data_IF_103301429648
#
_entry.id   IF_103301429648
#
_cell.length_a   1.000
_cell.length_b   1.000
_cell.length_c   1.000
_cell.angle_alpha   90.00
_cell.angle_beta   90.00
_cell.angle_gamma   90.00
#
_symmetry.space_group_name_H-M   'P 1'
#
loop_
_entity.id
_entity.type
_entity.pdbx_description
1 polymer ?
#
# COMPACT_ATOMS: atom_id res chain seq x y z
N UNK A 1 13.80 -30.80 -17.47
CA UNK A 1 13.34 -30.64 -15.87
C UNK A 1 14.22 -29.66 -15.11
N UNK A 2 15.64 -30.16 -14.64
CA UNK A 2 16.45 -28.96 -13.73
C UNK A 2 16.61 -27.86 -14.14
N UNK A 3 16.91 -28.25 -15.98
CA UNK A 3 17.62 -26.48 -16.23
C UNK A 3 16.07 -25.76 -16.54
N UNK A 4 14.68 -26.11 -16.84
CA UNK A 4 13.46 -25.42 -16.87
C UNK A 4 13.23 -24.48 -15.63
N UNK A 5 13.81 -25.64 -14.45
CA UNK A 5 13.31 -24.90 -12.94
C UNK A 5 14.40 -23.63 -13.08
N UNK A 6 15.63 -24.11 -13.15
CA UNK A 6 16.39 -22.73 -12.71
C UNK A 6 16.46 -21.15 -13.93
N UNK A 7 15.68 -21.90 -15.14
CA UNK A 7 15.83 -20.79 -16.37
C UNK A 7 14.32 -20.16 -15.84
N UNK A 8 13.17 -20.51 -15.07
CA UNK A 8 12.30 -20.11 -14.54
C UNK A 8 12.14 -19.12 -13.42
N UNK A 9 13.34 -19.76 -12.48
CA UNK A 9 13.77 -18.85 -11.38
C UNK A 9 14.22 -17.33 -11.73
N UNK A 10 15.65 -18.20 -12.43
CA UNK A 10 16.23 -16.63 -13.21
C UNK A 10 15.33 -15.83 -13.36
N UNK A 11 14.43 -15.68 -14.62
CA UNK A 11 13.28 -14.90 -14.85
C UNK A 11 12.40 -14.36 -13.93
N UNK A 12 11.88 -15.31 -12.91
CA UNK A 12 11.61 -14.75 -11.68
C UNK A 12 12.41 -13.43 -10.90
N UNK A 13 13.18 -13.78 -10.96
CA UNK A 13 14.49 -12.98 -10.05
C UNK A 13 14.57 -11.87 -10.74
N UNK A 14 14.43 -12.11 -12.44
CA UNK A 14 14.55 -10.72 -13.29
C UNK A 14 13.36 -9.74 -12.62
N UNK A 15 12.20 -10.40 -12.93
CA UNK A 15 11.09 -9.73 -13.13
C UNK A 15 11.08 -8.93 -11.69
N UNK A 16 11.25 -9.97 -10.73
CA UNK A 16 11.21 -9.14 -9.34
C UNK A 16 12.01 -7.54 -9.50
N UNK A 17 13.46 -8.04 -9.69
CA UNK A 17 14.50 -6.38 -10.26
C UNK A 17 13.69 -5.66 -10.60
N UNK A 18 13.17 -5.93 -11.75
CA UNK A 18 12.58 -4.57 -12.72
C UNK A 18 11.47 -4.32 -11.99
N UNK A 19 10.26 -4.95 -11.49
CA UNK A 19 9.33 -4.21 -10.86
C UNK A 19 9.94 -2.97 -9.64
N UNK A 20 11.04 -4.00 -9.16
CA UNK A 20 11.54 -2.75 -8.09
C UNK A 20 12.61 -1.74 -8.46
N UNK A 21 13.03 -1.81 -9.42
CA UNK A 21 13.42 -0.56 -10.48
C UNK A 21 12.20 0.29 -11.10
N UNK A 22 11.30 -0.64 -11.41
CA UNK A 22 10.38 0.44 -12.17
C UNK A 22 9.55 1.30 -10.78
N UNK A 23 9.58 1.09 -10.08
CA UNK A 23 9.08 1.39 -8.76
C UNK A 23 10.17 2.35 -7.93
N UNK A 24 11.29 2.22 -8.14
CA UNK A 24 12.25 2.88 -7.59
C UNK A 24 12.58 3.90 -8.65
N UNK A 25 12.46 4.24 -9.81
CA UNK A 25 12.52 5.40 -11.12
C UNK A 25 11.32 5.85 -10.71
N UNK A 26 9.99 5.46 -10.89
CA UNK A 26 8.92 6.10 -10.79
C UNK A 26 8.87 7.04 -9.71
N UNK A 27 9.33 7.15 -8.44
CA UNK A 27 9.36 7.57 -7.31
C UNK A 27 10.27 8.79 -6.99
N UNK A 28 11.17 8.69 -7.72
CA UNK A 28 12.36 9.48 -8.03
C UNK A 28 11.72 10.74 -8.74
N UNK A 29 10.91 10.38 -9.86
CA UNK A 29 10.77 11.78 -10.50
C UNK A 29 9.33 12.54 -9.91
N UNK A 30 8.56 11.58 -9.21
CA UNK A 30 8.04 12.49 -8.57
C UNK A 30 7.67 13.60 -7.32
N UNK A 31 9.00 13.31 -6.54
CA UNK A 31 9.25 13.90 -5.38
C UNK A 31 8.47 13.43 -4.05
N UNK A 32 8.76 13.55 -3.04
CA UNK A 32 8.88 12.91 -2.43
C UNK A 32 7.22 12.66 -1.56
N UNK A 33 6.05 13.45 -2.17
CA UNK A 33 4.92 13.97 -2.25
C UNK A 33 4.02 13.02 -3.05
N UNK A 34 4.68 12.71 -4.25
CA UNK A 34 4.23 11.46 -5.12
C UNK A 34 4.45 10.30 -4.90
N UNK A 35 5.49 9.54 -3.76
CA UNK A 35 5.35 8.57 -3.20
C UNK A 35 4.29 8.08 -2.56
N UNK A 36 3.19 7.39 -3.02
CA UNK A 36 1.59 6.92 -2.09
C UNK A 36 1.94 5.57 -1.21
N UNK A 37 3.98 4.99 -1.28
CA UNK A 37 4.03 3.91 -0.58
C UNK A 37 4.53 4.14 0.82
N UNK A 38 4.95 5.41 1.19
CA UNK A 38 5.88 6.15 2.29
C UNK A 38 5.90 7.66 2.53
N UNK A 39 6.06 7.74 3.96
CA UNK A 39 6.35 9.60 3.96
C UNK A 39 4.59 9.94 3.93
N UNK A 40 5.28 11.84 3.49
CA UNK A 40 3.77 12.30 3.68
C UNK A 40 3.32 12.33 2.39
N UNK A 41 3.51 11.38 1.47
CA UNK A 41 2.42 11.23 0.07
C UNK A 41 1.47 9.97 0.90
N UNK A 42 2.33 9.03 1.13
CA UNK A 42 1.38 8.18 1.69
C UNK A 42 0.18 9.23 2.98
N UNK A 43 0.45 9.84 3.22
CA UNK A 43 -0.72 10.61 4.18
C UNK A 43 -1.36 10.88 3.21
N UNK A 44 -0.82 11.61 1.78
CA UNK A 44 -1.98 12.58 1.09
C UNK A 44 -2.82 11.19 0.52
N UNK A 45 -2.12 10.19 0.05
CA UNK A 45 -3.02 9.53 -0.28
C UNK A 45 -4.29 8.37 0.36
N UNK A 46 -3.94 8.45 1.55
CA UNK A 46 -5.16 7.98 2.08
C UNK A 46 -5.82 9.28 2.43
N UNK A 47 -5.79 10.87 2.75
CA UNK A 47 -6.67 11.57 2.59
C UNK A 47 -7.08 11.72 1.40
N UNK A 48 -7.02 11.58 0.38
CA UNK A 48 -7.49 11.28 -0.37
C UNK A 48 -9.37 10.04 -0.78
N UNK A 49 -8.47 9.09 -0.26
CA UNK A 49 -9.65 8.13 -0.51
C UNK A 49 -10.54 8.29 0.88
N UNK A 50 -10.34 8.54 1.83
CA UNK A 50 -10.98 9.12 3.36
C UNK A 50 -10.74 10.57 3.58
N UNK A 51 -11.43 11.41 3.20
CA UNK A 51 -11.41 13.37 3.07
C UNK A 51 -11.29 13.91 4.54
N UNK A 52 -11.48 13.27 5.47
CA UNK A 52 -11.25 13.40 7.28
C UNK A 52 -11.01 12.40 8.01
N UNK A 53 -9.76 12.60 8.08
CA UNK A 53 -9.37 11.55 9.23
C UNK A 53 -8.88 11.99 10.86
N UNK A 54 -8.63 11.54 11.88
CA UNK A 54 -8.15 11.75 13.18
C UNK A 54 -6.58 11.03 13.10
N UNK A 55 -5.89 12.04 13.87
CA UNK A 55 -4.38 11.44 14.23
C UNK A 55 -4.25 10.54 14.38
N UNK A 56 -5.44 9.52 15.53
CA UNK A 56 -5.40 8.14 15.97
C UNK A 56 -5.71 7.29 14.89
N UNK A 57 -7.09 7.69 14.03
CA UNK A 57 -7.13 6.66 12.85
C UNK A 57 -5.84 6.52 12.03
N UNK A 58 -5.21 7.96 11.70
CA UNK A 58 -3.91 7.50 10.64
C UNK A 58 -3.01 7.12 11.42
N UNK A 59 -2.70 7.03 12.98
CA UNK A 59 -1.14 6.23 13.34
C UNK A 59 -2.00 4.69 13.42
N UNK A 60 -2.96 4.80 13.41
CA UNK A 60 -3.24 3.44 13.40
C UNK A 60 -3.14 2.56 11.97
N UNK A 61 -3.82 2.89 11.27
CA UNK A 61 -3.58 2.72 9.43
C UNK A 61 -2.00 3.05 8.77
N UNK A 62 -1.34 3.76 9.53
CA UNK A 62 0.04 3.50 9.09
C UNK A 62 0.60 2.78 9.60
N UNK A 63 0.40 2.06 10.92
CA UNK A 63 1.12 1.56 11.80
C UNK A 63 2.20 2.25 12.12
N UNK A 64 2.34 3.37 12.30
CA UNK A 64 3.75 4.34 12.72
C UNK A 64 3.42 5.07 14.10
N UNK A 65 4.02 5.53 14.90
CA UNK A 65 3.96 6.14 16.57
C UNK A 65 3.61 7.27 16.00
N UNK A 66 2.06 7.80 17.10
CA UNK A 66 2.02 8.97 17.08
C UNK A 66 2.71 10.39 16.79
N UNK A 67 3.98 10.19 17.39
CA UNK A 67 5.45 11.45 17.48
C UNK A 67 5.55 11.48 15.75
N UNK A 68 5.90 10.25 14.97
CA UNK A 68 6.04 10.24 13.62
C UNK A 68 5.07 11.02 12.68
N UNK A 69 4.12 10.73 13.31
CA UNK A 69 3.30 10.91 12.47
C UNK A 69 3.18 12.13 12.82
N UNK A 70 3.08 13.04 13.52
CA UNK A 70 2.70 14.35 13.89
C UNK A 70 3.68 15.21 13.35
N UNK A 71 4.74 14.92 13.33
CA UNK A 71 6.15 15.54 12.48
C UNK A 71 5.82 15.56 11.10
N UNK A 72 5.18 14.67 10.55
CA UNK A 72 4.78 14.91 9.15
C UNK A 72 3.73 15.28 8.56
N UNK A 73 2.77 15.47 10.35
CA UNK A 73 1.46 16.43 9.71
C UNK A 73 1.91 17.59 9.76
N UNK A 74 2.49 18.58 10.74
CA UNK A 74 3.14 19.99 10.93
C UNK A 74 4.04 20.45 9.78
N UNK A 75 4.68 19.54 8.83
CA UNK A 75 5.15 20.04 7.72
C UNK A 75 4.26 19.89 6.63
N UNK A 76 3.19 18.60 6.50
CA UNK A 76 1.85 18.78 5.26
C UNK A 76 1.35 20.03 5.67
N UNK A 77 0.56 20.75 7.16
CA UNK A 77 0.32 21.90 7.72
C UNK A 77 0.42 23.05 7.32
N UNK A 78 2.05 22.75 7.81
CA UNK A 78 3.03 24.14 7.21
C UNK A 78 2.98 24.64 5.59
N UNK A 79 3.61 23.42 4.90
CA UNK A 79 3.32 23.60 3.24
C UNK A 79 1.76 24.20 2.69
N UNK A 80 0.75 23.88 3.66
CA UNK A 80 -0.69 24.07 3.72
C UNK A 80 -1.01 23.26 2.50
N UNK A 81 -0.61 21.78 2.51
CA UNK A 81 -0.94 20.60 1.87
C UNK A 81 -2.79 19.74 3.03
N UNK A 82 -2.11 20.25 3.95
CA UNK A 82 -3.44 19.77 4.97
C UNK A 82 -4.43 20.74 5.56
N UNK A 83 -4.88 20.56 6.33
CA UNK A 83 -5.91 21.31 7.75
C UNK A 83 -6.04 20.38 8.63
N UNK A 84 -5.81 21.29 9.93
CA UNK A 84 -6.26 20.40 10.93
C UNK A 84 -7.42 21.56 11.43
N UNK A 85 -8.61 20.63 11.93
CA UNK A 85 -9.75 21.10 12.62
C UNK A 85 -10.47 20.71 14.28
N UNK A 86 -10.80 20.88 14.62
CA UNK A 86 -11.77 20.04 15.98
C UNK A 86 -12.78 19.61 15.46
N UNK A 87 -12.93 19.04 15.50
CA UNK A 87 -14.34 17.80 15.49
C UNK A 87 -15.60 18.70 16.15
N UNK A 88 -16.83 18.38 14.99
CA UNK A 88 -17.61 19.60 15.65
C UNK A 88 -18.50 18.17 16.78
N UNK A 89 -18.38 16.68 17.06
CA UNK A 89 -19.02 16.01 17.88
C UNK A 89 -17.92 16.36 19.43
N UNK A 90 -16.58 16.37 19.16
CA UNK A 90 -15.83 16.79 20.30
C UNK A 90 -14.24 17.26 19.90
N UNK A 91 -14.53 18.55 20.08
CA UNK A 91 -13.39 19.38 20.25
C UNK A 91 -11.68 19.57 20.67
N UNK A 92 -11.81 17.62 21.23
CA UNK A 92 -10.50 17.63 21.87
C UNK A 92 -9.98 16.60 20.81
N UNK A 93 -11.05 16.44 19.69
CA UNK A 93 -10.02 15.45 18.51
C UNK A 93 -10.00 15.56 17.19
N UNK A 94 -8.77 16.33 16.77
CA UNK A 94 -8.35 16.62 15.47
C UNK A 94 -8.72 16.19 14.64
N UNK A 95 -9.23 16.55 13.43
CA UNK A 95 -9.80 16.23 11.74
C UNK A 95 -8.60 16.44 11.06
N UNK A 96 -8.21 15.82 10.30
CA UNK A 96 -6.87 16.16 9.22
C UNK A 96 -7.77 15.96 8.10
N UNK A 97 -7.93 16.86 7.10
CA UNK A 97 -8.12 17.14 5.77
C UNK A 97 -7.28 18.13 4.87
N UNK A 98 -7.56 16.91 3.59
CA UNK A 98 -6.25 18.22 2.16
C UNK A 98 -7.16 18.94 2.41
N UNK A 99 -6.35 19.92 1.78
CA UNK A 99 -6.48 21.81 1.38
C UNK A 99 -6.71 21.08 -0.12
N UNK A 100 -7.03 22.26 -1.15
CA UNK A 100 -7.50 22.45 -2.40
C UNK A 100 -5.89 22.01 -3.32
N UNK A 101 -4.73 22.53 -2.41
CA UNK A 101 -2.96 22.31 -2.56
C UNK A 101 -3.34 20.94 -2.17
N UNK A 102 -3.32 20.26 -1.43
CA UNK A 102 -3.24 18.83 -1.03
C UNK A 102 -3.78 17.93 -2.21
N UNK A 103 -5.04 18.03 -2.44
CA UNK A 103 -5.75 17.73 -3.62
C UNK A 103 -5.23 17.40 -5.16
N UNK A 104 -4.72 18.48 -4.86
CA UNK A 104 -3.88 19.14 -6.67
C UNK A 104 -2.72 18.06 -6.71
N UNK A 105 -2.47 17.33 -5.45
CA UNK A 105 -0.72 17.28 -5.43
C UNK A 105 -1.19 15.78 -6.83
N UNK A 106 -0.28 15.66 -7.68
CA UNK A 106 0.06 14.69 -8.51
C UNK A 106 0.37 13.56 -8.07
N UNK A 107 0.09 12.45 -7.16
CA UNK A 107 0.80 10.90 -6.83
C UNK A 107 0.69 10.32 -8.10
N UNK A 108 2.11 9.44 -7.97
CA UNK A 108 2.21 7.83 -9.18
C UNK A 108 1.81 7.40 -8.22
N UNK A 109 -0.07 6.58 -9.10
CA UNK A 109 -0.71 5.48 -9.06
C UNK A 109 0.64 3.94 -9.29
N UNK A 110 1.06 3.13 -8.50
CA UNK A 110 1.56 1.93 -8.79
C UNK A 110 0.40 1.55 -10.08
N UNK A 111 0.59 2.04 -11.32
CA UNK A 111 -0.56 1.32 -11.85
C UNK A 111 0.51 0.65 -12.92
N UNK A 112 0.37 -1.02 -12.75
CA UNK A 112 0.99 -2.03 -13.31
C UNK A 112 -0.27 -2.46 -14.54
N UNK A 113 -1.70 -1.62 -15.24
CA UNK A 113 -2.67 -2.27 -15.84
C UNK A 113 -1.46 -2.32 -17.54
N UNK A 114 -1.35 -1.37 -17.31
CA UNK A 114 -0.86 -1.15 -19.08
C UNK A 114 0.19 -2.60 -19.17
N UNK A 115 1.01 -3.04 -18.30
CA UNK A 115 2.21 -4.58 -18.45
C UNK A 115 1.25 -5.31 -18.97
N UNK A 116 0.06 -5.19 -18.72
CA UNK A 116 -0.76 -7.01 -19.35
C UNK A 116 -1.61 -6.79 -20.53
N UNK A 117 -1.33 -5.49 -20.91
CA UNK A 117 -2.40 -5.16 -21.90
C UNK A 117 -2.28 -6.17 -23.76
N UNK A 118 -0.57 -6.49 -23.84
CA UNK A 118 -0.30 -7.15 -24.31
C UNK A 118 -1.07 -9.01 -24.05
N UNK A 119 -1.56 -8.97 -23.60
CA UNK A 119 -1.91 -10.49 -23.25
C UNK A 119 -3.31 -10.83 -23.70
N UNK A 120 -3.60 -11.95 -23.88
CA UNK A 120 -5.02 -12.36 -24.36
C UNK A 120 -5.22 -12.90 -23.26
N UNK A 121 -7.07 -12.84 -23.51
CA UNK A 121 -7.56 -13.45 -21.88
C UNK A 121 -7.25 -14.91 -21.87
N UNK A 122 -6.94 -15.95 -22.28
CA UNK A 122 -6.36 -17.01 -22.07
C UNK A 122 -5.13 -17.06 -21.41
N UNK A 123 -3.95 -16.17 -22.02
CA UNK A 123 -2.76 -16.31 -21.86
C UNK A 123 -2.94 -15.73 -19.94
N UNK A 124 -3.61 -14.34 -20.03
CA UNK A 124 -4.11 -14.06 -18.76
C UNK A 124 -4.52 -15.00 -17.54
N UNK A 125 -5.32 -15.73 -17.99
CA UNK A 125 -5.80 -17.03 -17.37
C UNK A 125 -4.89 -17.52 -16.66
N UNK A 126 -3.88 -18.01 -17.96
CA UNK A 126 -2.98 -19.39 -17.45
C UNK A 126 -2.32 -18.44 -16.39
N UNK A 127 -1.35 -17.54 -16.85
CA UNK A 127 -0.30 -16.76 -16.41
C UNK A 127 -1.38 -16.85 -14.44
N UNK A 128 -2.51 -16.34 -14.54
CA UNK A 128 -2.94 -16.20 -12.88
C UNK A 128 -3.10 -17.68 -12.34
N UNK A 129 -3.27 -18.46 -12.75
CA UNK A 129 -3.47 -20.23 -12.27
C UNK A 129 -2.09 -20.37 -12.05
N UNK A 130 -0.50 -19.97 -12.77
CA UNK A 130 0.25 -20.57 -12.53
C UNK A 130 0.94 -19.40 -11.19
N UNK A 131 0.69 -18.53 -11.25
CA UNK A 131 0.90 -17.34 -10.00
C UNK A 131 0.52 -17.62 -8.71
N UNK A 132 -0.69 -18.17 -8.75
CA UNK A 132 -1.45 -18.82 -7.95
C UNK A 132 -1.32 -19.89 -7.23
N UNK A 133 -0.86 -21.24 -8.12
CA UNK A 133 0.07 -22.39 -7.41
C UNK A 133 1.19 -21.54 -6.94
N UNK A 134 2.19 -21.04 -7.32
CA UNK A 134 3.62 -20.46 -6.53
C UNK A 134 2.89 -19.88 -5.28
N UNK A 135 2.32 -19.42 -5.33
CA UNK A 135 1.87 -18.50 -4.01
C UNK A 135 1.77 -19.64 -3.12
N UNK A 136 0.51 -20.08 -3.21
CA UNK A 136 0.29 -21.72 -2.84
C UNK A 136 1.73 -22.54 -1.81
N UNK A 137 2.31 -22.46 -2.98
CA UNK A 137 3.72 -23.45 -2.69
C UNK A 137 4.41 -22.56 -1.69
N UNK A 138 5.03 -20.99 -1.63
CA UNK A 138 5.19 -19.85 -0.71
C UNK A 138 4.60 -20.00 0.38
N UNK A 139 3.29 -20.10 0.37
CA UNK A 139 2.50 -19.97 2.12
C UNK A 139 2.47 -21.25 2.32
N UNK A 140 2.71 -22.33 1.78
CA UNK A 140 2.78 -23.48 2.29
C UNK A 140 4.45 -24.14 3.06
N UNK A 141 5.63 -22.81 2.66
CA UNK A 141 6.91 -23.18 3.31
C UNK A 141 6.76 -21.94 3.81
N UNK A 142 6.24 -21.08 3.84
CA UNK A 142 6.60 -19.86 5.52
C UNK A 142 5.96 -20.31 6.24
N UNK A 143 4.61 -21.15 6.42
CA UNK A 143 4.17 -21.90 7.28
C UNK A 143 5.03 -23.07 7.90
N UNK A 144 6.30 -23.63 7.19
CA UNK A 144 7.22 -24.48 7.94
C UNK A 144 8.51 -23.59 8.47
N UNK A 145 8.23 -22.68 8.32
CA UNK A 145 9.35 -21.66 8.91
C UNK A 145 8.85 -20.62 10.17
N UNK A 146 7.93 -20.09 9.91
CA UNK A 146 7.38 -18.80 10.84
C UNK A 146 6.99 -19.27 11.90
N UNK A 147 7.29 -18.75 12.90
CA UNK A 147 7.00 -18.73 14.12
C UNK A 147 5.88 -18.30 15.00
N UNK A 148 4.93 -19.02 15.82
CA UNK A 148 3.73 -17.99 16.37
C UNK A 148 3.92 -16.30 16.26
N UNK A 149 5.19 -15.46 16.87
CA UNK A 149 5.39 -14.36 16.95
C UNK A 149 5.32 -13.56 15.38
N UNK A 150 6.31 -14.47 14.44
CA UNK A 150 6.43 -13.67 13.19
C UNK A 150 4.42 -13.67 12.42
N UNK A 151 3.76 -15.16 12.71
CA UNK A 151 2.59 -14.91 12.38
C UNK A 151 1.87 -13.77 12.92
N UNK A 152 1.84 -13.73 14.33
CA UNK A 152 1.42 -12.13 15.03
C UNK A 152 1.53 -11.12 14.32
N UNK A 153 3.01 -10.59 14.21
CA UNK A 153 2.98 -9.26 13.33
C UNK A 153 2.09 -9.28 11.91
N UNK A 154 2.58 -10.39 11.41
CA UNK A 154 1.13 -10.24 10.22
C UNK A 154 0.26 -10.28 10.35
N UNK A 155 -0.77 -11.03 10.94
CA UNK A 155 -1.67 -10.75 11.61
C UNK A 155 -2.41 -9.50 12.48
N UNK A 156 -1.62 -8.74 12.63
CA UNK A 156 -1.28 -7.49 13.37
C UNK A 156 -1.72 -6.54 11.86
N UNK A 157 -0.82 -6.30 11.58
CA UNK A 157 -1.30 -5.66 9.90
C UNK A 157 -2.36 -6.30 9.54
N UNK A 158 -3.18 -7.46 9.36
CA UNK A 158 -3.91 -7.61 8.47
C UNK A 158 -5.24 -7.73 9.28
N UNK A 159 -5.42 -7.37 10.58
CA UNK A 159 -6.25 -7.13 11.83
C UNK A 159 -6.77 -5.35 11.43
N UNK A 160 -5.73 -4.85 11.36
CA UNK A 160 -5.85 -3.35 10.95
C UNK A 160 -6.63 -2.44 9.92
N UNK A 161 -6.53 -3.49 8.81
CA UNK A 161 -6.80 -3.83 7.37
C UNK A 161 -8.67 -3.67 7.90
N UNK A 162 -8.78 -4.78 8.44
CA UNK A 162 -10.35 -5.40 8.98
C UNK A 162 -10.99 -4.57 9.31
N UNK A 163 -10.11 -3.69 10.31
CA UNK A 163 -10.67 -2.46 11.83
C UNK A 163 -11.46 -1.57 10.35
N UNK A 164 -10.55 -1.11 9.42
CA UNK A 164 -10.54 0.23 8.48
C UNK A 164 -11.61 -0.23 7.77
N UNK A 165 -12.24 -1.75 7.18
CA UNK A 165 -12.90 -2.08 6.39
C UNK A 165 -14.44 -1.73 6.86
N UNK A 166 -14.77 -1.58 7.85
CA UNK A 166 -15.79 -0.88 8.80
C UNK A 166 -15.82 0.76 8.32
N UNK A 167 -14.99 1.38 7.86
CA UNK A 167 -14.81 3.10 7.83
C UNK A 167 -14.73 3.14 6.47
N UNK A 168 -14.39 2.41 5.92
CA UNK A 168 -14.00 2.60 4.31
C UNK A 168 -15.02 1.66 3.35
N UNK A 169 -15.04 2.19 2.02
CA UNK A 169 -16.15 1.54 1.08
C UNK A 169 -14.67 0.57 0.77
N UNK A 170 -15.42 -0.43 -0.33
CA UNK A 170 -14.51 -1.48 -1.16
C UNK A 170 -13.77 -1.61 -1.90
N UNK A 171 -14.26 -0.30 -2.30
CA UNK A 171 -13.14 0.52 -3.45
C UNK A 171 -11.82 0.75 -2.92
N UNK A 172 -12.20 2.17 -1.67
CA UNK A 172 -11.30 2.58 -0.99
C UNK A 172 -10.41 1.82 -0.75
N UNK A 173 -10.83 0.51 -0.25
CA UNK A 173 -9.70 -0.31 0.87
C UNK A 173 -9.34 -1.25 -0.38
N UNK A 174 -9.60 -1.41 -1.62
CA UNK A 174 -8.62 -1.83 -2.57
C UNK A 174 -7.48 -1.06 -2.66
N UNK A 175 -8.21 0.10 -3.36
CA UNK A 175 -6.71 1.35 -4.23
C UNK A 175 -5.73 1.67 -2.38
N UNK A 176 -6.39 1.36 -1.06
CA UNK A 176 -5.45 1.51 -0.06
C UNK A 176 -4.35 0.31 0.14
N UNK A 177 -5.38 -0.64 -0.16
CA UNK A 177 -4.08 -1.86 0.05
C UNK A 177 -3.44 -2.48 -1.38
N UNK A 178 -3.77 -1.48 -2.12
CA UNK A 178 -2.85 -1.91 -3.08
C UNK A 178 -1.43 -0.82 -3.23
N UNK A 179 -1.85 0.28 -2.59
CA UNK A 179 -0.49 1.49 -2.49
C UNK A 179 0.12 1.50 -1.37
N UNK A 180 -0.77 0.66 -0.03
CA UNK A 180 0.25 0.26 0.95
C UNK A 180 0.48 -0.86 2.00
N UNK A 181 0.45 -2.14 1.08
CA UNK A 181 0.73 -3.47 1.28
C UNK A 181 2.21 -3.16 2.31
N UNK A 182 2.50 -3.36 3.71
CA UNK A 182 4.41 -3.65 4.39
C UNK A 182 5.19 -4.04 3.72
N UNK A 183 4.54 -4.33 2.69
CA UNK A 183 5.66 -5.70 1.55
C UNK A 183 5.89 -5.07 0.27
N UNK A 184 5.18 -3.88 -0.28
CA UNK A 184 4.82 -3.36 -1.15
C UNK A 184 2.93 -4.47 -2.18
N UNK A 185 3.10 -3.75 -3.18
CA UNK A 185 2.20 -4.30 -4.11
C UNK A 185 2.15 -5.72 -4.00
N UNK A 186 2.74 -6.34 -3.69
CA UNK A 186 3.19 -7.85 -3.99
C UNK A 186 2.47 -8.65 -3.09
N UNK A 187 2.22 -8.48 -1.88
CA UNK A 187 0.98 -8.96 -0.85
C UNK A 187 -0.59 -9.11 -0.79
N UNK A 188 -1.24 -9.31 -1.84
CA UNK A 188 -2.47 -9.52 -1.39
C UNK A 188 -2.79 -10.87 -1.29
N UNK A 189 -3.70 -11.01 0.04
CA UNK A 189 -4.24 -12.32 0.82
C UNK A 189 -5.13 -12.24 -0.86
N UNK A 190 -5.19 -13.43 -1.30
CA UNK A 190 -6.17 -13.72 -2.26
C UNK A 190 -7.35 -14.04 -1.58
N UNK A 191 -9.03 -13.60 -1.41
CA UNK A 191 -9.88 -13.46 -0.72
C UNK A 191 -10.51 -14.89 -1.57
#
# INVERSE_FOLDING_TARGET
MKNEKQKLNETFMDLLYLIRKYHMLTHQHGGPLADTSRGQGRILAILKLKPEMTTKDLSYLLGIRQQSLNEMLKKLEKEGYISRNPSSKDRRIMLISLTEKGKAVKQIADDNSGMLDDFSKEELRDFNKYLTQLCEAYNKKIKEIATPEDEAKFDEFYQRIEKMREKMCDEELRKFMQNNSPFGPMFHRPF
#
